data_IF_212522775705
#
_entry.id   IF_212522775705
#
_cell.length_a   1.000
_cell.length_b   1.000
_cell.length_c   1.000
_cell.angle_alpha   90.00
_cell.angle_beta   90.00
_cell.angle_gamma   90.00
#
_symmetry.space_group_name_H-M   'P 1'
#
loop_
_entity.id
_entity.type
_entity.pdbx_description
1 polymer ?
#
# COMPACT_ATOMS: atom_id res chain seq x y z
N UNK A 1 -17.17 16.16 -25.03
CA UNK A 1 -15.73 15.88 -24.82
C UNK A 1 -15.51 16.49 -23.54
N UNK A 2 -15.69 15.91 -22.55
CA UNK A 2 -14.91 16.34 -21.40
C UNK A 2 -13.43 16.89 -21.27
N UNK A 3 -13.25 17.98 -21.26
CA UNK A 3 -11.91 19.02 -21.69
C UNK A 3 -10.91 18.20 -20.80
N UNK A 4 -9.77 17.68 -21.73
CA UNK A 4 -8.58 17.54 -21.10
C UNK A 4 -7.74 18.10 -19.79
N UNK A 5 -7.79 17.47 -18.51
CA UNK A 5 -7.00 18.47 -17.63
C UNK A 5 -5.29 17.79 -17.78
N UNK A 6 -5.06 19.24 -16.84
CA UNK A 6 -3.22 18.61 -16.08
C UNK A 6 -3.69 18.04 -14.80
N UNK A 7 -3.40 16.64 -14.55
CA UNK A 7 -3.79 16.10 -13.14
C UNK A 7 -2.54 15.33 -12.70
N UNK A 8 -2.19 15.77 -11.31
CA UNK A 8 -0.77 15.80 -10.71
C UNK A 8 -1.31 14.39 -10.02
N UNK A 9 -0.60 13.39 -9.68
CA UNK A 9 -0.82 12.22 -8.71
C UNK A 9 0.63 12.14 -8.20
N UNK A 10 0.40 12.45 -6.59
CA UNK A 10 1.33 12.47 -5.95
C UNK A 10 1.52 11.90 -5.10
N UNK A 11 3.00 10.62 -4.53
CA UNK A 11 3.07 9.80 -4.01
C UNK A 11 4.51 9.88 -2.97
N UNK A 12 4.77 9.31 -1.99
CA UNK A 12 5.87 9.84 -1.49
C UNK A 12 7.10 8.25 -1.48
N UNK A 13 6.31 7.13 -2.44
CA UNK A 13 7.36 6.21 -2.51
C UNK A 13 8.22 6.25 -3.72
N UNK A 14 9.11 5.43 -3.76
CA UNK A 14 9.72 4.95 -5.03
C UNK A 14 9.23 4.43 -5.96
N UNK A 15 9.30 4.77 -6.83
CA UNK A 15 8.63 4.84 -8.79
C UNK A 15 9.81 3.65 -9.36
N UNK A 16 9.81 2.70 -8.69
CA UNK A 16 10.89 1.73 -9.14
C UNK A 16 10.20 0.14 -10.48
N UNK A 17 11.10 -0.58 -10.83
CA UNK A 17 10.89 -2.15 -10.89
C UNK A 17 10.57 -2.82 -9.89
N UNK A 18 10.59 -2.44 -8.57
CA UNK A 18 10.00 -2.78 -7.32
C UNK A 18 8.95 -1.67 -6.43
N UNK A 19 8.09 -1.77 -6.52
CA UNK A 19 7.33 -0.95 -5.89
C UNK A 19 6.34 -1.85 -4.79
N UNK A 20 5.99 -0.99 -3.77
CA UNK A 20 4.81 -1.30 -2.96
C UNK A 20 3.57 -0.64 -2.86
N UNK A 21 3.04 -1.06 -2.17
CA UNK A 21 1.14 -0.93 -2.31
C UNK A 21 0.70 0.66 -3.00
N UNK A 22 1.82 1.40 -2.22
CA UNK A 22 1.40 2.94 -2.48
C UNK A 22 1.50 3.25 -3.83
N UNK A 23 3.13 2.83 -4.06
CA UNK A 23 3.28 3.39 -5.56
C UNK A 23 2.36 2.90 -6.57
N UNK A 24 2.51 1.41 -5.95
CA UNK A 24 1.27 0.71 -7.46
C UNK A 24 -0.12 1.31 -7.62
N UNK A 25 -0.68 1.66 -6.30
CA UNK A 25 -1.90 2.28 -6.17
C UNK A 25 -1.42 3.59 -7.10
N UNK A 26 -0.78 4.30 -6.68
CA UNK A 26 -0.50 5.89 -7.50
C UNK A 26 -0.05 5.51 -9.04
N UNK A 27 0.71 4.72 -8.80
CA UNK A 27 0.97 4.52 -10.55
C UNK A 27 0.18 3.74 -11.62
N UNK A 28 -0.96 3.02 -10.98
CA UNK A 28 -2.27 2.66 -11.43
C UNK A 28 -3.06 3.61 -11.90
N UNK A 29 -3.79 4.31 -10.97
CA UNK A 29 -4.43 5.61 -10.51
C UNK A 29 -3.89 6.74 -12.09
N UNK A 30 -2.48 6.95 -12.03
CA UNK A 30 -2.09 7.79 -13.14
C UNK A 30 -2.16 7.07 -14.36
N UNK A 31 -1.89 5.80 -14.44
CA UNK A 31 -2.45 5.18 -16.01
C UNK A 31 -3.92 4.98 -16.44
N UNK A 32 -4.93 4.76 -14.76
CA UNK A 32 -6.39 4.87 -15.69
C UNK A 32 -6.80 6.81 -16.12
N UNK A 33 -6.04 7.41 -14.93
CA UNK A 33 -6.23 8.99 -15.52
C UNK A 33 -5.63 9.28 -16.59
N UNK A 34 -4.09 8.66 -17.32
CA UNK A 34 -3.81 9.26 -18.65
C UNK A 34 -4.57 8.74 -19.87
N UNK A 35 -5.50 8.04 -19.75
CA UNK A 35 -6.08 7.61 -21.01
C UNK A 35 -7.11 8.90 -21.82
N UNK A 36 -8.00 9.42 -20.60
CA UNK A 36 -7.68 10.77 -21.14
C UNK A 36 -7.50 11.97 -20.47
N UNK A 37 -6.86 12.30 -19.42
CA UNK A 37 -6.11 13.47 -19.27
C UNK A 37 -4.64 13.89 -19.48
N UNK A 38 -3.79 14.81 -18.57
CA UNK A 38 -2.77 14.87 -19.26
C UNK A 38 -2.14 14.59 -17.94
N UNK A 39 -1.40 13.30 -17.29
CA UNK A 39 -1.28 12.84 -16.25
C UNK A 39 0.42 12.87 -16.18
N UNK A 40 0.76 13.93 -14.86
CA UNK A 40 2.02 13.66 -14.29
C UNK A 40 1.96 12.97 -12.77
N UNK A 41 2.73 11.81 -12.94
CA UNK A 41 2.68 11.13 -11.73
C UNK A 41 3.94 11.39 -11.02
N UNK A 42 4.15 12.26 -9.81
CA UNK A 42 5.36 12.71 -9.08
C UNK A 42 5.46 11.70 -7.69
N UNK A 43 6.57 11.50 -7.41
CA UNK A 43 7.50 11.24 -6.39
C UNK A 43 8.65 12.00 -5.57
N UNK A 44 8.25 12.48 -4.06
CA UNK A 44 9.41 12.81 -3.27
C UNK A 44 10.65 11.68 -3.29
N UNK A 45 10.67 10.11 -3.71
CA UNK A 45 11.07 9.63 -3.50
C UNK A 45 12.42 9.03 -5.04
N UNK A 46 12.86 7.81 -4.90
CA UNK A 46 13.89 7.63 -6.26
C UNK A 46 12.14 7.50 -7.37
N UNK A 47 12.93 8.00 -8.78
CA UNK A 47 12.06 7.40 -9.48
C UNK A 47 12.93 6.88 -10.51
N UNK A 48 12.91 5.70 -11.12
CA UNK A 48 13.17 4.55 -12.54
C UNK A 48 12.41 4.02 -13.62
N UNK A 49 10.78 4.36 -12.95
CA UNK A 49 10.23 3.49 -14.32
C UNK A 49 9.34 4.66 -14.55
N UNK A 50 9.60 4.35 -16.14
CA UNK A 50 8.40 5.15 -16.75
C UNK A 50 7.08 5.17 -16.78
N UNK A 51 6.66 6.21 -17.15
CA UNK A 51 5.07 6.08 -17.09
C UNK A 51 4.57 5.66 -18.26
N UNK A 52 3.28 4.85 -18.21
CA UNK A 52 2.40 4.24 -19.45
C UNK A 52 1.15 4.67 -19.61
N UNK A 53 1.04 6.35 -20.52
CA UNK A 53 0.18 6.96 -20.88
C UNK A 53 0.28 8.31 -20.02
N UNK A 54 1.33 8.19 -19.48
CA UNK A 54 1.36 9.33 -18.37
C UNK A 54 3.03 9.91 -17.92
N UNK A 55 3.12 10.64 -17.70
CA UNK A 55 4.57 11.00 -17.39
C UNK A 55 4.99 10.77 -15.98
N UNK A 56 5.98 10.05 -15.27
CA UNK A 56 6.61 9.22 -14.03
C UNK A 56 7.83 10.07 -14.04
N UNK A 57 7.85 10.91 -12.37
CA UNK A 57 8.65 11.39 -12.40
C UNK A 57 9.22 11.94 -11.30
N UNK A 58 10.35 12.04 -10.27
CA UNK A 58 10.87 12.32 -9.18
C UNK A 58 10.34 14.27 -9.33
N UNK A 59 9.89 14.28 -7.69
CA UNK A 59 10.44 15.92 -8.03
C UNK A 59 11.10 16.13 -6.81
N UNK A 60 10.79 17.62 -6.05
CA UNK A 60 11.58 18.33 -4.80
C UNK A 60 10.81 19.06 -4.34
N UNK A 61 11.17 19.30 -2.99
CA UNK A 61 10.57 20.94 -2.28
C UNK A 61 10.88 21.91 -2.90
N UNK A 62 11.77 22.06 -3.78
CA UNK A 62 11.06 23.51 -4.57
C UNK A 62 10.33 23.95 -5.67
N UNK A 63 10.59 22.84 -6.24
CA UNK A 63 9.84 22.27 -7.80
C UNK A 63 8.48 21.85 -7.34
N UNK A 64 8.12 21.58 -6.14
CA UNK A 64 6.47 21.03 -5.95
C UNK A 64 5.70 21.85 -5.87
N UNK A 65 5.78 23.10 -5.73
CA UNK A 65 4.77 24.50 -5.89
C UNK A 65 4.50 24.44 -7.16
N UNK A 66 5.36 24.71 -7.56
CA UNK A 66 5.05 25.33 -9.27
C UNK A 66 4.30 24.13 -9.82
N UNK A 67 5.02 23.03 -9.99
CA UNK A 67 4.33 21.61 -10.20
C UNK A 67 2.45 21.61 -9.99
N UNK A 68 2.20 22.14 -8.45
CA UNK A 68 0.59 22.34 -8.37
C UNK A 68 -0.02 23.28 -8.65
N UNK A 69 0.32 24.57 -8.45
CA UNK A 69 0.25 25.88 -9.07
C UNK A 69 -0.31 25.50 -10.79
N UNK A 70 0.52 24.98 -11.44
CA UNK A 70 0.40 24.40 -12.87
C UNK A 70 -0.96 23.30 -13.66
N UNK A 71 -1.48 22.36 -12.41
CA UNK A 71 -2.30 21.59 -12.51
C UNK A 71 -3.90 22.24 -12.14
N UNK A 72 -4.91 21.16 -12.69
CA UNK A 72 -6.04 21.65 -12.47
C UNK A 72 -6.60 20.92 -11.23
N UNK A 73 -5.99 20.23 -10.90
CA UNK A 73 -6.10 18.11 -9.96
C UNK A 73 -5.14 18.18 -9.72
N UNK A 74 -5.21 17.86 -8.46
CA UNK A 74 -3.82 16.88 -7.43
C UNK A 74 -4.83 16.27 -6.47
N UNK A 75 -4.09 14.88 -7.27
CA UNK A 75 -4.26 13.65 -5.92
C UNK A 75 -3.25 13.48 -5.29
N UNK A 76 -3.54 13.32 -3.58
CA UNK A 76 -2.45 13.52 -2.91
C UNK A 76 -2.58 11.96 -1.88
N UNK A 77 -1.37 11.30 -2.28
CA UNK A 77 -0.95 10.36 -0.95
C UNK A 77 -0.27 10.94 0.19
N UNK A 78 -0.46 10.08 1.35
CA UNK A 78 0.59 10.05 2.49
C UNK A 78 0.67 11.64 3.39
N UNK A 79 1.91 11.65 3.48
CA UNK A 79 2.19 12.58 4.93
C UNK A 79 2.65 14.38 4.05
N UNK A 80 1.65 14.75 3.18
CA UNK A 80 1.96 16.00 2.22
C UNK A 80 1.42 17.67 3.14
N UNK A 81 -0.10 17.11 3.36
CA UNK A 81 -0.50 17.97 3.61
C UNK A 81 -0.35 19.71 4.44
N UNK A 82 0.61 18.65 6.03
CA UNK A 82 0.49 19.19 6.78
C UNK A 82 2.22 19.46 6.75
N UNK A 83 2.58 18.74 5.88
CA UNK A 83 4.09 19.39 5.23
C UNK A 83 4.08 20.63 4.86
N UNK A 84 3.38 20.41 3.53
CA UNK A 84 3.25 21.96 2.69
C UNK A 84 1.95 22.71 2.71
N UNK A 85 2.01 23.36 4.15
CA UNK A 85 0.79 24.46 4.43
C UNK A 85 0.77 25.07 3.61
N UNK A 86 1.10 25.65 2.60
CA UNK A 86 0.47 26.06 1.75
C UNK A 86 -0.63 25.73 0.20
N UNK A 87 -0.22 24.07 0.45
CA UNK A 87 -1.51 23.30 0.11
C UNK A 87 -2.80 23.95 0.43
N UNK A 88 -2.45 24.36 1.87
CA UNK A 88 -4.48 24.74 2.15
C UNK A 88 -5.02 25.59 1.28
N UNK A 89 -4.40 26.46 0.50
CA UNK A 89 -4.35 27.38 -0.24
C UNK A 89 -4.22 27.54 -1.44
N UNK A 90 -4.42 26.19 -2.06
CA UNK A 90 -4.15 26.03 -3.22
C UNK A 90 -4.99 26.32 -4.23
N UNK A 91 -5.19 26.45 -5.46
CA UNK A 91 -6.34 26.64 -6.48
C UNK A 91 -6.88 25.69 -7.39
N UNK A 92 -5.70 24.49 -7.30
CA UNK A 92 -6.60 23.31 -7.77
C UNK A 92 -7.27 22.67 -7.04
N UNK A 93 -8.42 21.73 -7.78
CA UNK A 93 -9.10 20.64 -7.04
C UNK A 93 -7.92 19.59 -6.68
N UNK A 94 -8.36 19.45 -4.70
CA UNK A 94 -6.85 18.28 -4.10
C UNK A 94 -8.75 17.84 -4.34
N UNK A 95 -8.05 15.92 -4.21
CA UNK A 95 -8.28 14.85 -4.30
C UNK A 95 -7.49 14.48 -3.10
N UNK A 96 -8.07 13.76 -2.09
CA UNK A 96 -7.19 13.22 -0.89
C UNK A 96 -7.11 11.72 -1.25
N UNK A 97 -6.55 10.95 -1.44
CA UNK A 97 -6.31 9.28 -1.54
C UNK A 97 -5.87 8.98 -0.18
N UNK A 98 -7.54 8.73 0.49
CA UNK A 98 -7.30 8.19 1.98
C UNK A 98 -7.77 6.51 2.31
N UNK A 99 -6.84 5.94 1.14
CA UNK A 99 -7.22 4.60 0.78
C UNK A 99 -6.12 3.41 2.51
N UNK A 100 -5.40 3.72 3.46
CA UNK A 100 -5.59 3.38 4.29
C UNK A 100 -5.46 4.31 5.39
N UNK A 101 -5.88 3.82 6.36
CA UNK A 101 -6.23 4.74 8.40
C UNK A 101 -4.69 4.78 8.83
N UNK A 102 -3.79 5.48 8.37
CA UNK A 102 -2.87 5.81 8.51
C UNK A 102 -2.06 6.10 9.75
N UNK A 103 -3.48 6.40 10.20
CA UNK A 103 -3.33 7.36 11.82
C UNK A 103 -4.01 5.57 12.75
N UNK A 104 -4.68 4.64 12.49
CA UNK A 104 -4.68 3.74 13.13
C UNK A 104 -3.30 2.86 13.01
N UNK A 105 -2.39 3.00 11.76
CA UNK A 105 -1.82 1.94 11.29
C UNK A 105 -0.48 2.40 12.30
N UNK A 106 -0.10 4.00 12.40
CA UNK A 106 0.99 4.26 13.16
C UNK A 106 0.48 3.45 14.85
N UNK A 107 -0.37 3.06 14.85
CA UNK A 107 -0.26 2.85 16.59
C UNK A 107 0.22 1.37 16.25
N UNK A 108 0.04 0.49 15.55
CA UNK A 108 0.51 -0.83 15.08
C UNK A 108 2.34 -0.64 14.98
N UNK A 109 3.02 0.45 13.80
CA UNK A 109 3.58 0.31 13.56
C UNK A 109 4.81 0.86 14.15
N UNK A 110 4.41 1.55 15.47
CA UNK A 110 5.22 2.22 17.05
C UNK A 110 5.13 1.09 17.79
N UNK A 111 4.10 -0.12 18.12
CA UNK A 111 3.61 -0.80 19.23
C UNK A 111 5.05 -1.02 19.94
N UNK A 112 6.07 -0.96 19.51
CA UNK A 112 7.29 -1.77 20.17
C UNK A 112 8.20 -0.76 20.79
N UNK A 113 7.63 0.39 20.26
CA UNK A 113 8.53 1.84 20.94
C UNK A 113 7.51 2.74 22.40
N UNK A 114 8.80 2.89 23.19
CA UNK A 114 8.36 4.37 24.37
C UNK A 114 6.93 4.34 24.29
N UNK A 115 6.45 4.95 24.97
CA UNK A 115 5.45 5.43 25.20
C UNK A 115 5.14 6.92 24.17
N UNK A 116 6.01 7.90 24.68
CA UNK A 116 6.63 9.26 24.40
C UNK A 116 6.32 9.13 23.06
N UNK A 117 7.12 8.24 22.33
CA UNK A 117 7.33 8.14 20.78
C UNK A 117 6.54 7.78 20.11
N UNK A 118 5.35 6.92 20.56
CA UNK A 118 4.18 6.61 19.89
C UNK A 118 3.25 7.46 20.01
N UNK A 119 2.98 8.62 21.13
CA UNK A 119 2.34 9.70 21.41
C UNK A 119 2.50 10.71 19.84
N UNK A 120 3.78 10.68 19.50
CA UNK A 120 4.49 11.71 18.90
C UNK A 120 4.20 11.39 17.70
N UNK A 121 4.38 10.06 17.07
CA UNK A 121 3.90 9.38 15.55
C UNK A 121 2.62 9.54 15.53
N UNK A 122 1.34 9.42 16.78
CA UNK A 122 -0.14 9.79 16.60
C UNK A 122 -0.48 11.21 16.53
N UNK A 123 0.01 11.74 17.15
CA UNK A 123 0.38 13.45 16.86
C UNK A 123 0.24 13.89 15.16
N UNK A 124 1.61 13.34 15.09
CA UNK A 124 2.16 13.67 13.66
C UNK A 124 0.89 13.23 12.94
N UNK A 125 0.46 12.13 12.75
CA UNK A 125 -0.62 11.10 12.12
C UNK A 125 -2.00 12.06 12.09
N UNK A 126 -2.07 12.64 13.26
CA UNK A 126 -3.96 13.36 13.53
C UNK A 126 -3.61 14.52 12.79
N UNK A 127 -2.22 15.31 13.30
CA UNK A 127 -2.13 16.71 12.55
C UNK A 127 -2.29 16.56 10.68
N UNK A 128 -1.76 15.46 10.16
CA UNK A 128 -1.96 15.39 9.03
C UNK A 128 -3.38 14.76 8.19
N UNK A 129 -3.85 14.42 8.61
CA UNK A 129 -5.09 13.71 8.76
C UNK A 129 -6.39 14.86 8.79
N UNK A 130 -5.99 15.98 10.04
CA UNK A 130 -6.59 16.93 10.22
C UNK A 130 -6.97 18.01 8.93
N UNK A 131 -5.44 18.24 8.31
CA UNK A 131 -5.54 18.75 7.38
C UNK A 131 -5.91 18.70 6.10
N UNK A 132 -5.65 17.13 5.98
CA UNK A 132 -6.48 16.76 4.15
C UNK A 132 -7.92 16.69 4.46
N UNK A 133 -8.34 16.25 5.51
CA UNK A 133 -9.45 16.33 5.50
C UNK A 133 -10.38 17.62 6.30
N UNK A 134 -9.88 18.64 5.99
CA UNK A 134 -9.97 20.11 6.33
C UNK A 134 -9.97 20.85 4.53
N UNK A 135 -8.70 20.44 4.00
CA UNK A 135 -8.62 21.01 3.00
C UNK A 135 -9.39 20.47 1.60
N UNK A 136 -9.34 18.55 1.49
CA UNK A 136 -9.54 18.26 0.30
C UNK A 136 -10.76 18.38 -0.46
N UNK A 137 -10.99 18.47 -1.75
CA UNK A 137 -12.32 18.47 -1.98
C UNK A 137 -13.00 17.61 -2.59
N UNK A 138 -12.42 16.41 -2.69
CA UNK A 138 -12.45 15.11 -2.74
C UNK A 138 -11.58 14.10 -1.88
N UNK A 139 -12.82 12.95 -1.51
CA UNK A 139 -11.70 12.02 -1.03
C UNK A 139 -11.89 10.44 -1.75
N UNK A 140 -11.19 9.60 -1.67
CA UNK A 140 -10.59 8.32 -2.08
C UNK A 140 -10.53 7.61 -1.15
N UNK A 141 -11.64 6.15 -0.88
CA UNK A 141 -10.78 5.27 0.02
C UNK A 141 -11.12 3.86 -0.80
N UNK A 142 -10.73 2.53 -0.27
CA UNK A 142 -10.52 1.44 -0.80
C UNK A 142 -11.59 0.73 -0.70
N UNK A 143 -12.54 0.72 0.80
CA UNK A 143 -13.81 0.12 0.69
C UNK A 143 -14.76 0.86 1.31
N UNK A 144 -16.18 0.29 1.31
CA UNK A 144 -17.16 1.24 1.78
C UNK A 144 -16.75 0.84 3.12
N UNK A 145 -16.54 -0.17 4.22
CA UNK A 145 -16.25 -0.21 5.68
C UNK A 145 -15.09 1.27 5.91
N UNK A 146 -14.03 1.61 4.90
CA UNK A 146 -13.04 2.42 5.18
C UNK A 146 -14.11 4.06 4.78
N UNK A 147 -15.13 3.67 3.82
CA UNK A 147 -15.76 4.94 3.71
C UNK A 147 -16.77 5.18 4.91
N UNK A 148 -17.03 4.59 5.79
CA UNK A 148 -17.84 4.65 6.99
C UNK A 148 -16.69 5.38 7.81
N UNK A 149 -15.87 4.72 8.31
CA UNK A 149 -15.08 5.73 8.87
C UNK A 149 -15.06 6.97 8.64
N UNK A 150 -14.34 7.34 7.61
CA UNK A 150 -14.33 8.62 6.86
C UNK A 150 -15.03 9.51 6.73
N UNK A 151 -16.60 8.91 6.76
CA UNK A 151 -17.55 9.63 7.07
C UNK A 151 -17.61 10.13 8.42
N UNK A 152 -17.04 9.56 9.34
CA UNK A 152 -17.53 9.83 10.85
C UNK A 152 -16.54 11.18 10.73
N UNK A 153 -15.05 10.92 10.33
CA UNK A 153 -14.32 11.83 10.22
C UNK A 153 -13.87 13.17 9.82
N UNK A 154 -15.43 13.42 8.61
CA UNK A 154 -15.73 14.32 7.88
C UNK A 154 -17.02 15.17 8.46
N UNK A 155 -17.64 14.52 9.05
CA UNK A 155 -18.63 14.95 10.06
C UNK A 155 -18.31 15.75 11.09
N UNK A 156 -17.66 14.88 11.99
CA UNK A 156 -16.94 15.47 12.87
C UNK A 156 -16.09 16.95 12.64
N UNK A 157 -15.24 17.43 11.28
CA UNK A 157 -14.23 18.45 10.50
C UNK A 157 -15.64 19.11 10.49
N UNK A 158 -17.29 19.12 9.97
CA UNK A 158 -18.00 19.98 9.48
C UNK A 158 -18.23 20.09 7.71
N UNK A 159 -17.32 19.10 7.17
CA UNK A 159 -17.53 18.76 6.29
C UNK A 159 -18.76 17.65 5.48
N UNK A 160 -19.30 17.16 6.26
CA UNK A 160 -20.61 16.52 6.21
C UNK A 160 -21.49 18.08 6.21
N UNK A 161 -22.21 18.75 5.57
CA UNK A 161 -23.11 19.90 5.96
C UNK A 161 -24.32 20.29 4.88
N UNK A 162 -25.51 21.45 5.18
CA UNK A 162 -26.50 20.99 3.97
C UNK A 162 -25.88 21.40 2.70
N UNK A 163 -24.90 21.78 2.23
CA UNK A 163 -24.05 22.34 1.34
C UNK A 163 -24.05 20.76 0.89
N UNK A 164 -23.24 20.23 0.79
CA UNK A 164 -22.80 19.06 0.62
C UNK A 164 -23.47 17.47 0.66
N UNK A 165 -24.59 17.91 1.75
CA UNK A 165 -25.68 16.99 1.99
C UNK A 165 -27.08 17.28 0.52
N UNK A 166 -27.35 18.29 0.39
CA UNK A 166 -28.31 18.94 -0.61
C UNK A 166 -27.34 18.65 -1.58
N UNK A 167 -26.24 18.42 -1.70
CA UNK A 167 -25.69 18.16 -3.70
C UNK A 167 -25.46 16.89 -3.91
N UNK A 168 -25.41 16.31 -3.10
CA UNK A 168 -25.69 14.72 -3.09
C UNK A 168 -25.77 13.91 -1.39
N UNK A 169 -27.19 13.25 -1.60
CA UNK A 169 -27.26 12.78 0.01
C UNK A 169 -26.48 11.16 0.17
N UNK A 170 -25.92 10.59 -1.16
CA UNK A 170 -25.13 9.66 -0.69
C UNK A 170 -23.63 9.95 -0.21
N UNK A 171 -23.28 11.36 -0.30
CA UNK A 171 -22.11 12.14 -0.10
C UNK A 171 -20.72 11.25 -0.75
N UNK A 172 -21.36 10.61 -2.14
CA UNK A 172 -20.37 10.04 -3.26
C UNK A 172 -19.68 11.17 -3.77
N UNK A 173 -20.04 12.10 -3.82
CA UNK A 173 -19.37 13.85 -4.65
C UNK A 173 -17.93 13.98 -3.63
N UNK A 174 -18.45 13.39 -2.32
CA UNK A 174 -17.25 13.53 -1.11
C UNK A 174 -16.27 13.26 -0.99
N UNK A 175 -16.78 11.98 -1.16
CA UNK A 175 -15.94 10.69 -1.08
C UNK A 175 -17.00 9.31 -1.19
N UNK A 176 -15.62 8.75 -2.32
CA UNK A 176 -16.07 7.62 -3.51
C UNK A 176 -15.14 6.31 -3.04
N UNK A 177 -15.64 5.53 -3.03
CA UNK A 177 -14.54 4.32 -2.91
C UNK A 177 -13.81 3.76 -4.20
N UNK A 178 -12.69 3.61 -4.26
CA UNK A 178 -11.65 3.26 -5.58
C UNK A 178 -10.90 2.45 -4.71
N UNK A 179 -11.50 1.37 -5.17
CA UNK A 179 -10.39 -0.08 -4.62
C UNK A 179 -9.33 0.01 -5.39
N UNK A 180 -8.74 -0.88 -4.61
CA UNK A 180 -7.51 -1.86 -5.55
C UNK A 180 -7.91 -2.39 -6.33
N UNK A 181 -7.34 -2.81 -7.66
CA UNK A 181 -7.89 -3.43 -9.01
C UNK A 181 -7.31 -4.46 -8.88
N UNK A 182 -7.38 -5.21 -9.93
CA UNK A 182 -7.09 -6.72 -10.30
C UNK A 182 -6.63 -5.83 -12.39
N UNK A 183 -5.17 -6.77 -12.59
CA UNK A 183 -5.07 -5.92 -14.15
C UNK A 183 -6.26 -7.09 -14.78
N UNK A 184 -7.10 -6.00 -15.93
CA UNK A 184 -8.10 -7.04 -16.79
C UNK A 184 -7.34 -8.02 -18.12
N UNK A 185 -6.21 -8.64 -17.98
CA UNK A 185 -5.11 -9.58 -18.64
C UNK A 185 -4.79 -10.30 -17.11
N UNK A 186 -5.44 -11.69 -17.77
CA UNK A 186 -4.99 -12.83 -16.62
C UNK A 186 -3.76 -12.95 -16.49
N UNK A 187 -3.58 -13.10 -15.19
CA UNK A 187 -1.60 -13.04 -14.72
C UNK A 187 -0.93 -14.24 -15.71
N UNK A 188 -0.05 -14.55 -16.51
CA UNK A 188 0.98 -15.49 -17.24
C UNK A 188 1.78 -15.33 -16.44
N UNK A 189 2.60 -16.87 -16.19
CA UNK A 189 3.92 -17.31 -15.74
C UNK A 189 4.69 -17.10 -16.78
N UNK A 190 6.27 -16.40 -17.00
CA UNK A 190 6.84 -16.62 -18.05
C UNK A 190 7.68 -17.16 -18.08
N UNK A 191 8.19 -17.38 -16.32
CA UNK A 191 9.43 -18.95 -15.89
C UNK A 191 8.91 -18.84 -14.28
N UNK A 192 9.85 -19.88 -13.60
CA UNK A 192 9.53 -20.25 -12.56
C UNK A 192 9.98 -19.43 -11.18
N UNK A 193 9.45 -18.80 -10.19
CA UNK A 193 10.23 -17.42 -9.59
C UNK A 193 10.34 -18.58 -8.46
N UNK A 194 9.72 -19.72 -8.10
CA UNK A 194 9.99 -20.37 -6.48
C UNK A 194 10.54 -21.83 -6.82
N UNK A 195 9.28 -22.53 -7.50
CA UNK A 195 9.24 -24.06 -7.88
C UNK A 195 10.49 -24.44 -8.50
N UNK A 196 11.49 -25.00 -8.07
CA UNK A 196 12.85 -25.45 -9.13
C UNK A 196 13.86 -24.46 -9.52
N UNK A 197 13.52 -23.52 -8.53
CA UNK A 197 14.67 -22.10 -9.27
C UNK A 197 15.32 -21.75 -7.77
N UNK A 198 14.64 -22.02 -6.47
CA UNK A 198 14.91 -21.28 -5.12
C UNK A 198 15.34 -22.97 -4.37
N UNK A 199 17.30 -22.64 -3.88
CA UNK A 199 17.98 -23.69 -3.37
C UNK A 199 16.93 -24.18 -2.36
N UNK A 200 16.80 -26.20 -1.94
CA UNK A 200 15.43 -26.39 -1.21
C UNK A 200 14.49 -26.32 -1.74
N UNK A 201 13.61 -25.64 -2.60
CA UNK A 201 12.36 -26.00 -2.81
C UNK A 201 12.50 -26.78 -4.40
N UNK A 202 11.85 -28.06 -4.38
CA UNK A 202 11.83 -28.91 -5.49
C UNK A 202 10.61 -28.42 -6.49
N UNK A 203 10.61 -28.69 -7.87
CA UNK A 203 9.60 -28.84 -8.63
C UNK A 203 8.41 -28.87 -8.37
N UNK A 204 7.94 -30.04 -7.65
CA UNK A 204 7.39 -30.85 -7.25
C UNK A 204 6.64 -30.88 -5.71
N UNK A 205 7.18 -30.03 -5.12
CA UNK A 205 6.94 -29.34 -3.61
C UNK A 205 5.64 -28.18 -3.59
N UNK A 206 4.78 -28.65 -2.30
CA UNK A 206 3.77 -27.96 -2.25
C UNK A 206 4.28 -26.41 -1.05
N UNK A 207 3.89 -25.37 -2.22
CA UNK A 207 4.46 -24.04 -1.60
C UNK A 207 3.12 -23.09 -0.88
N UNK A 208 3.51 -22.57 0.24
CA UNK A 208 3.05 -21.64 0.85
C UNK A 208 3.12 -20.34 0.67
N UNK A 209 2.36 -19.65 0.14
CA UNK A 209 3.29 -18.02 -0.31
C UNK A 209 2.38 -17.10 0.67
N UNK A 210 3.47 -16.12 1.29
CA UNK A 210 3.24 -15.13 1.73
C UNK A 210 3.48 -14.32 1.02
N UNK A 211 2.71 -13.32 0.08
CA UNK A 211 2.71 -12.79 -0.98
C UNK A 211 2.82 -11.05 -0.35
N UNK A 212 4.42 -10.44 -0.30
CA UNK A 212 4.36 -9.34 -0.09
C UNK A 212 5.04 -8.96 1.38
N UNK A 213 4.93 -8.17 1.84
CA UNK A 213 5.79 -7.52 3.16
C UNK A 213 5.56 -8.04 4.19
N UNK A 214 6.16 -8.05 5.63
CA UNK A 214 6.03 -8.63 7.15
C UNK A 214 5.97 -7.31 7.75
N UNK A 215 4.53 -6.82 8.40
CA UNK A 215 4.68 -5.91 9.07
C UNK A 215 3.92 -5.46 10.33
N UNK A 216 4.36 -4.87 11.28
CA UNK A 216 3.60 -5.11 12.89
C UNK A 216 2.20 -6.51 12.93
N UNK A 217 1.24 -5.45 12.31
CA UNK A 217 -0.10 -5.78 12.01
C UNK A 217 -0.64 -7.43 11.54
N UNK A 218 0.42 -8.09 11.12
CA UNK A 218 0.56 -8.63 10.50
C UNK A 218 0.70 -10.69 11.65
N UNK A 219 0.16 -11.88 11.00
CA UNK A 219 0.99 -12.69 11.93
C UNK A 219 1.33 -13.95 11.19
N UNK A 220 2.41 -13.94 10.62
CA UNK A 220 2.53 -14.69 10.34
C UNK A 220 3.70 -15.75 11.25
N UNK A 221 3.98 -15.40 12.59
CA UNK A 221 4.69 -16.32 13.50
C UNK A 221 3.35 -17.18 13.40
N UNK A 222 2.05 -17.13 13.58
CA UNK A 222 1.12 -18.26 13.38
C UNK A 222 0.87 -19.08 12.29
N UNK A 223 1.64 -18.56 11.32
CA UNK A 223 1.63 -19.64 10.00
C UNK A 223 3.02 -20.20 9.90
N UNK A 224 3.86 -19.60 10.39
CA UNK A 224 4.86 -20.38 10.92
C UNK A 224 5.23 -21.52 11.77
N UNK A 225 4.46 -21.35 12.55
CA UNK A 225 3.63 -22.86 13.87
C UNK A 225 2.92 -23.36 13.10
N UNK A 226 2.21 -23.33 11.85
CA UNK A 226 1.39 -23.65 11.78
C UNK A 226 1.84 -25.10 10.32
N UNK A 227 3.39 -24.40 9.78
CA UNK A 227 4.40 -25.47 8.88
C UNK A 227 5.03 -26.07 9.90
N UNK A 228 5.38 -25.55 11.12
CA UNK A 228 6.40 -26.51 11.71
C UNK A 228 5.45 -28.09 12.21
N UNK A 229 3.87 -27.68 12.39
CA UNK A 229 2.99 -28.90 12.84
C UNK A 229 3.06 -29.35 11.43
N UNK A 230 2.35 -29.30 10.40
CA UNK A 230 2.26 -29.54 9.04
C UNK A 230 3.56 -30.18 8.21
N UNK A 231 4.83 -29.86 8.31
CA UNK A 231 5.63 -30.80 8.36
C UNK A 231 6.35 -32.32 8.79
N UNK A 232 5.40 -32.59 9.76
CA UNK A 232 5.15 -34.23 10.12
C UNK A 232 4.05 -35.02 9.15
N UNK A 233 3.46 -34.25 8.60
CA UNK A 233 2.57 -35.08 7.79
C UNK A 233 2.49 -34.46 6.31
N UNK A 234 3.08 -33.71 6.21
CA UNK A 234 3.76 -33.38 4.29
C UNK A 234 5.28 -32.61 4.43
N UNK A 235 5.92 -33.96 4.72
CA UNK A 235 7.33 -33.59 4.59
C UNK A 235 8.20 -32.53 4.08
N UNK A 236 7.32 -32.66 2.90
CA UNK A 236 7.84 -31.62 1.52
C UNK A 236 7.29 -30.04 1.28
N UNK A 237 6.32 -30.22 2.32
CA UNK A 237 5.57 -28.53 2.56
C UNK A 237 6.96 -27.22 2.76
N UNK A 238 6.79 -26.25 1.79
CA UNK A 238 7.26 -24.85 1.66
C UNK A 238 6.96 -23.64 1.97
N UNK A 239 7.06 -23.09 2.78
CA UNK A 239 6.66 -21.12 3.16
C UNK A 239 7.83 -20.81 2.41
N UNK A 240 7.32 -19.72 1.64
CA UNK A 240 7.98 -18.88 0.91
C UNK A 240 7.32 -17.21 1.08
N UNK A 241 7.91 -16.74 1.84
CA UNK A 241 8.12 -15.14 2.11
C UNK A 241 8.51 -14.13 0.80
N UNK A 242 7.61 -13.57 -0.16
CA UNK A 242 8.02 -12.58 -1.49
C UNK A 242 8.49 -11.64 -1.15
N UNK A 243 8.65 -11.11 0.24
CA UNK A 243 9.60 -9.84 0.44
C UNK A 243 9.49 -9.28 1.98
N UNK A 244 10.72 -9.07 2.50
CA UNK A 244 11.01 -9.19 3.96
C UNK A 244 11.62 -7.77 3.92
N UNK A 245 12.52 -7.13 2.93
CA UNK A 245 12.62 -6.33 2.98
C UNK A 245 11.90 -4.95 2.41
N UNK A 246 11.78 -3.85 2.83
CA UNK A 246 10.61 -2.74 2.13
C UNK A 246 11.27 -2.00 0.65
N UNK A 247 10.90 -1.80 -0.73
CA UNK A 247 11.61 -1.23 -1.90
C UNK A 247 11.72 -0.21 -1.25
N UNK A 248 11.60 1.07 -0.69
CA UNK A 248 11.53 1.82 0.29
C UNK A 248 12.50 1.98 0.92
N UNK A 249 14.00 2.42 0.83
CA UNK A 249 15.01 2.38 2.19
C UNK A 249 14.69 3.45 3.33
N UNK A 250 13.91 3.74 2.92
CA UNK A 250 13.04 4.97 4.56
C UNK A 250 12.50 4.39 5.28
N UNK A 251 11.94 3.08 4.33
CA UNK A 251 10.59 2.42 5.28
C UNK A 251 11.98 1.90 6.32
N UNK A 252 11.65 1.34 7.92
CA UNK A 252 12.65 0.93 8.64
C UNK A 252 12.03 -0.69 8.66
N UNK A 253 13.08 -1.39 8.79
CA UNK A 253 12.52 -2.78 9.01
C UNK A 253 11.36 -3.10 10.37
N UNK A 254 10.25 -3.44 9.93
CA UNK A 254 9.94 -3.68 11.14
C UNK A 254 9.82 -4.96 11.99
N UNK A 255 9.76 -5.06 13.75
CA UNK A 255 10.25 -5.50 14.79
C UNK A 255 9.68 -7.41 14.57
N UNK A 256 8.31 -7.44 13.36
CA UNK A 256 7.69 -8.72 12.98
C UNK A 256 7.89 -9.33 12.12
N UNK A 257 8.99 -8.05 10.83
CA UNK A 257 9.91 -9.18 10.11
C UNK A 257 10.92 -9.94 10.87
N UNK A 258 11.77 -9.03 12.06
CA UNK A 258 12.84 -9.73 12.67
C UNK A 258 12.36 -11.14 13.23
N UNK A 259 11.02 -10.86 14.31
CA UNK A 259 10.98 -11.87 14.78
C UNK A 259 10.02 -13.49 14.07
N UNK A 260 10.14 -12.93 12.64
CA UNK A 260 9.49 -14.07 12.01
C UNK A 260 10.46 -14.55 11.49
N UNK A 261 11.76 -14.29 11.30
CA UNK A 261 13.22 -15.06 11.04
C UNK A 261 13.67 -15.68 12.26
N UNK A 262 13.52 -14.85 13.68
CA UNK A 262 13.73 -15.69 14.66
C UNK A 262 13.01 -16.96 14.97
N UNK A 263 11.50 -17.17 14.85
CA UNK A 263 10.72 -17.91 15.20
C UNK A 263 11.36 -19.10 14.10
N UNK A 264 11.59 -19.14 13.17
CA UNK A 264 11.51 -19.66 11.97
C UNK A 264 13.03 -20.52 11.75
N UNK A 265 14.44 -19.84 12.54
CA UNK A 265 15.46 -20.09 12.77
C UNK A 265 15.49 -21.36 14.10
N UNK A 266 14.49 -20.55 15.37
CA UNK A 266 14.36 -21.47 17.14
C UNK A 266 13.75 -22.73 15.98
N UNK A 267 12.64 -22.83 15.82
CA UNK A 267 12.05 -24.01 15.14
C UNK A 267 13.01 -25.10 14.14
N UNK A 268 14.37 -24.20 13.34
CA UNK A 268 15.05 -25.18 12.79
C UNK A 268 14.20 -25.29 11.16
N UNK A 269 13.46 -24.55 11.02
CA UNK A 269 12.44 -24.41 9.79
C UNK A 269 13.70 -23.73 8.89
N UNK A 270 14.03 -22.50 8.48
CA UNK A 270 14.83 -21.69 7.73
C UNK A 270 15.58 -22.77 6.86
N UNK A 271 15.70 -22.81 5.72
CA UNK A 271 16.31 -23.17 4.62
C UNK A 271 16.37 -24.47 4.09
N UNK A 272 14.83 -25.06 5.05
CA UNK A 272 14.02 -26.33 4.76
C UNK A 272 12.54 -26.25 4.47
N UNK A 273 11.88 -25.81 5.30
CA UNK A 273 10.47 -25.67 5.04
C UNK A 273 9.86 -24.05 4.98
N UNK A 274 11.12 -23.13 5.65
CA UNK A 274 10.69 -21.63 5.67
C UNK A 274 11.52 -20.78 4.42
N UNK A 275 11.71 -20.13 3.83
CA UNK A 275 12.43 -19.60 3.08
C UNK A 275 12.19 -18.04 3.21
N UNK A 276 12.67 -17.15 2.71
CA UNK A 276 13.11 -15.56 2.67
C UNK A 276 13.55 -14.74 1.45
N UNK A 277 12.53 -14.18 0.66
CA UNK A 277 13.09 -13.53 -0.39
C UNK A 277 13.72 -12.09 0.42
N UNK A 278 14.92 -11.76 0.80
CA UNK A 278 15.81 -10.74 1.49
C UNK A 278 14.93 -9.20 0.40
N UNK A 279 15.21 -9.45 -1.05
CA UNK A 279 14.59 -8.80 -1.53
C UNK A 279 12.98 -8.44 -1.60
N UNK A 280 13.00 -7.26 -2.48
CA UNK A 280 11.35 -7.15 -3.43
C UNK A 280 11.60 -7.84 -4.78
N UNK A 281 10.38 -8.37 -4.94
CA UNK A 281 10.42 -8.86 -6.45
C UNK A 281 9.30 -7.82 -7.35
N UNK A 282 10.41 -7.65 -8.51
CA UNK A 282 9.72 -6.39 -9.50
C UNK A 282 8.20 -6.87 -10.21
N UNK A 283 7.36 -5.50 -9.46
CA UNK A 283 5.87 -5.84 -10.13
C UNK A 283 5.81 -6.32 -11.32
N UNK A 284 6.26 -6.24 -12.53
CA UNK A 284 5.78 -6.94 -13.92
C UNK A 284 5.90 -8.98 -13.90
N UNK A 285 6.96 -8.78 -12.66
CA UNK A 285 7.12 -10.74 -12.36
C UNK A 285 6.60 -11.00 -10.90
N UNK A 286 5.42 -10.36 -10.66
CA UNK A 286 4.76 -10.72 -9.55
C UNK A 286 4.36 -12.16 -9.51
N UNK A 287 3.57 -12.33 -10.96
CA UNK A 287 2.95 -13.82 -11.46
C UNK A 287 3.89 -14.96 -11.82
N UNK A 288 5.04 -14.73 -11.40
CA UNK A 288 6.24 -15.38 -11.96
C UNK A 288 5.75 -16.65 -10.22
N UNK A 289 6.13 -15.60 -9.25
CA UNK A 289 6.08 -16.24 -7.65
C UNK A 289 4.56 -16.42 -7.62
N UNK A 290 3.33 -16.00 -8.00
CA UNK A 290 2.09 -16.11 -7.48
C UNK A 290 1.62 -17.53 -8.14
N UNK A 291 1.87 -17.63 -9.45
CA UNK A 291 1.21 -19.17 -10.10
C UNK A 291 2.55 -20.41 -9.69
N UNK A 292 3.73 -20.30 -9.13
CA UNK A 292 4.11 -21.03 -8.63
C UNK A 292 3.69 -21.48 -6.73
N UNK A 293 2.87 -21.00 -6.04
CA UNK A 293 2.02 -21.10 -5.06
C UNK A 293 1.01 -21.93 -5.65
N UNK A 294 1.00 -23.08 -4.11
CA UNK A 294 -0.83 -23.72 -4.62
C UNK A 294 -1.37 -22.99 -3.28
N UNK A 295 -0.99 -22.44 -2.15
CA UNK A 295 -1.51 -21.56 -1.29
C UNK A 295 -1.00 -20.13 -1.06
N UNK A 296 -1.51 -19.59 -1.16
CA UNK A 296 -2.02 -17.87 -0.49
C UNK A 296 -2.37 -17.61 0.48
N UNK A 297 -1.42 -17.03 1.49
CA UNK A 297 -2.02 -17.02 2.86
C UNK A 297 -1.93 -15.14 3.53
N UNK A 298 -3.13 -14.94 4.08
CA UNK A 298 -3.02 -13.65 4.40
C UNK A 298 -3.44 -13.56 5.91
N UNK A 299 -2.55 -13.68 7.26
CA UNK A 299 -2.97 -13.65 8.83
C UNK A 299 -3.05 -12.44 9.53
N UNK A 300 -3.17 -11.76 9.90
CA UNK A 300 -3.20 -11.08 10.67
C UNK A 300 -3.90 -10.94 12.19
N UNK A 301 -3.70 -9.70 13.03
CA UNK A 301 -4.01 -9.86 14.25
C UNK A 301 -5.05 -9.32 14.43
N UNK A 302 -6.35 -9.67 15.41
CA UNK A 302 -7.45 -8.91 15.44
C UNK A 302 -8.22 -8.03 16.06
N UNK A 303 -7.77 -6.61 15.29
CA UNK A 303 -7.51 -5.05 16.30
C UNK A 303 -8.17 -4.17 14.99
N UNK A 304 -8.18 -2.79 15.63
CA UNK A 304 -8.61 -2.09 14.76
C UNK A 304 -8.32 -1.11 13.67
N UNK A 305 -6.83 -1.79 13.94
CA UNK A 305 -6.50 -1.05 12.49
C UNK A 305 -6.94 -2.43 10.80
N UNK A 306 -6.65 -3.73 11.33
CA UNK A 306 -7.16 -4.62 10.41
C UNK A 306 -8.57 -4.73 9.98
N UNK A 307 -9.64 -4.31 10.80
CA UNK A 307 -10.77 -4.26 10.94
C UNK A 307 -11.17 -3.35 9.33
N UNK A 308 -10.22 -2.05 9.47
CA UNK A 308 -10.42 -0.84 8.24
C UNK A 308 -9.75 -0.80 6.98
N UNK A 309 -8.39 -1.89 7.60
CA UNK A 309 -7.76 -1.44 6.19
C UNK A 309 -7.73 -2.68 4.81
N UNK A 310 -7.75 -2.23 3.90
CA UNK A 310 -7.41 -3.32 2.87
C UNK A 310 -6.11 -4.12 2.61
N UNK A 311 -6.47 -5.33 2.54
CA UNK A 311 -5.14 -6.10 2.20
C UNK A 311 -4.84 -6.34 0.98
N UNK A 312 -4.36 -5.74 0.15
CA UNK A 312 -3.98 -6.04 -1.36
C UNK A 312 -3.94 -7.43 -1.80
N UNK A 313 -2.99 -7.99 -1.16
CA UNK A 313 -2.48 -9.63 -1.38
C UNK A 313 -3.44 -10.56 -2.00
N UNK A 314 -4.81 -10.07 -1.05
CA UNK A 314 -5.59 -11.19 -1.42
C UNK A 314 -6.20 -10.83 -2.47
N UNK A 315 -6.05 -9.76 -3.20
CA UNK A 315 -6.50 -9.66 -4.89
C UNK A 315 -5.45 -10.57 -5.67
N UNK A 316 -4.23 -10.21 -4.67
CA UNK A 316 -3.18 -11.07 -5.79
C UNK A 316 -3.25 -12.13 -5.72
N UNK A 317 -4.55 -12.91 -4.79
CA UNK A 317 -3.97 -14.42 -5.16
C UNK A 317 -5.31 -15.05 -5.35
N UNK A 318 -6.28 -13.90 -6.13
CA UNK A 318 -7.56 -14.38 -6.78
C UNK A 318 -7.42 -14.24 -8.46
#
# INVERSE_FOLDING_TARGET
MTSRRRILVVTLDTLAERMAGPAIRAFEIARALGAEHDVHLLTFGGCSREGDGFVARATDVQSFRGEVESADVVVLQGYLMATFDWLQESEATIVVDLYDPFHLESLEVERFKPAPERHAALARALTELSAQVARGDLFLCASEKQRDLWIGHLAAAGRVNPDTYDADTSLRSLITVVPFGLDSTAPRQVEHGIKGVVDGIDADDPVILWGGGVYNWFDPLTVIRAVDELRSDVPDVRMYFLGMKHPNPDVPEMAMAVRTRELSDELGLTGRHVFFNEDWVPYERRADYLLDADIGVSAHFDHVETAFSFRTRILDYL
#
